data_IF_738198730224
#
_entry.id   IF_738198730224
#
_cell.length_a   1.000
_cell.length_b   1.000
_cell.length_c   1.000
_cell.angle_alpha   90.00
_cell.angle_beta   90.00
_cell.angle_gamma   90.00
#
_symmetry.space_group_name_H-M   'P 1'
#
loop_
_entity.id
_entity.type
_entity.pdbx_description
1 polymer ?
#
# COMPACT_ATOMS: atom_id res chain seq x y z
N UNK A 1 5.69 6.79 19.08
CA UNK A 1 5.62 7.43 17.21
C UNK A 1 4.06 8.18 17.47
N UNK A 2 2.95 7.76 17.79
CA UNK A 2 1.54 7.94 18.09
C UNK A 2 1.05 7.17 19.55
N UNK A 3 0.24 8.30 19.85
CA UNK A 3 -0.19 7.97 21.45
C UNK A 3 -1.09 7.30 21.08
N UNK A 4 -2.09 7.25 20.27
CA UNK A 4 -3.13 6.33 19.96
C UNK A 4 -2.69 5.83 18.75
N UNK A 5 -2.46 4.94 18.01
CA UNK A 5 -2.47 5.24 16.32
C UNK A 5 -3.20 3.81 15.63
N UNK A 6 -4.61 3.73 16.67
CA UNK A 6 -6.22 3.63 15.78
C UNK A 6 -6.55 4.56 15.62
N UNK A 7 -6.40 5.92 16.37
CA UNK A 7 -7.13 6.92 16.55
C UNK A 7 -6.13 7.48 14.82
N UNK A 8 -4.85 7.48 15.24
CA UNK A 8 -4.41 8.96 14.19
C UNK A 8 -4.43 7.73 12.39
N UNK A 9 -4.65 6.30 12.33
CA UNK A 9 -5.07 6.09 11.26
C UNK A 9 -6.60 6.53 10.67
N UNK A 10 -7.54 6.40 11.70
CA UNK A 10 -8.97 7.37 11.42
C UNK A 10 -8.51 8.86 11.20
N UNK A 11 -8.13 9.23 11.93
CA UNK A 11 -8.30 11.16 11.70
C UNK A 11 -7.33 11.28 10.55
N UNK A 12 -5.91 10.33 10.09
CA UNK A 12 -5.52 10.18 8.98
C UNK A 12 -6.46 11.16 7.58
N UNK A 13 -7.54 9.98 7.43
CA UNK A 13 -8.22 10.85 6.74
C UNK A 13 -8.43 12.56 6.15
N UNK A 14 -8.06 13.15 7.24
CA UNK A 14 -8.01 14.65 7.20
C UNK A 14 -7.17 15.55 6.09
N UNK A 15 -5.42 14.08 6.05
CA UNK A 15 -4.38 14.56 5.30
C UNK A 15 -4.88 14.03 3.59
N UNK A 16 -5.67 13.19 3.53
CA UNK A 16 -6.37 12.84 2.34
C UNK A 16 -7.59 14.17 1.85
N UNK A 17 -8.26 14.23 2.77
CA UNK A 17 -9.71 15.12 2.10
C UNK A 17 -9.00 16.83 1.73
N UNK A 18 -8.12 17.36 2.67
CA UNK A 18 -7.28 18.60 2.06
C UNK A 18 -5.74 18.56 2.14
N UNK A 19 -5.42 18.60 1.14
CA UNK A 19 -4.07 18.88 0.73
C UNK A 19 -3.36 19.50 1.46
N UNK A 20 -4.10 21.05 1.80
CA UNK A 20 -3.22 21.96 2.61
C UNK A 20 -3.39 21.90 3.75
N UNK A 21 -3.97 20.53 4.68
CA UNK A 21 -4.03 20.20 6.19
C UNK A 21 -2.11 19.62 6.13
N UNK A 22 -1.66 20.46 7.31
CA UNK A 22 -0.58 20.65 7.63
C UNK A 22 0.11 18.97 8.22
N UNK A 23 0.63 18.61 7.85
CA UNK A 23 1.20 16.75 8.11
C UNK A 23 1.93 17.09 9.79
N UNK A 24 3.07 18.52 9.68
CA UNK A 24 3.77 18.77 11.06
C UNK A 24 2.56 18.99 11.91
N UNK A 25 1.79 19.27 11.94
CA UNK A 25 0.56 19.85 13.01
C UNK A 25 -0.22 18.64 13.17
N UNK A 26 -0.77 18.06 12.15
CA UNK A 26 -1.29 16.49 12.40
C UNK A 26 -0.65 15.79 13.07
N UNK A 27 0.84 15.35 12.55
CA UNK A 27 1.47 14.06 13.69
C UNK A 27 2.18 14.97 15.24
N UNK A 28 1.99 16.25 15.25
CA UNK A 28 2.41 17.23 16.39
C UNK A 28 1.08 16.66 17.65
N UNK A 29 0.21 16.95 16.63
CA UNK A 29 -1.50 16.40 17.61
C UNK A 29 -1.18 14.85 17.75
N UNK A 30 -0.94 14.25 17.20
CA UNK A 30 -0.89 12.51 16.92
C UNK A 30 -0.23 12.05 18.05
N UNK A 31 1.02 12.54 18.05
CA UNK A 31 2.31 12.25 18.56
C UNK A 31 2.41 12.91 20.46
N UNK A 32 1.97 13.86 20.34
CA UNK A 32 1.94 14.99 21.48
C UNK A 32 3.37 15.58 22.02
N UNK A 33 4.22 16.05 20.54
CA UNK A 33 5.10 16.22 20.15
C UNK A 33 5.55 16.55 19.35
N UNK A 34 6.88 17.37 19.02
CA UNK A 34 7.67 17.59 17.79
C UNK A 34 8.34 16.05 17.40
N UNK A 35 7.98 15.60 16.22
CA UNK A 35 8.84 14.54 15.69
C UNK A 35 10.03 15.28 14.98
N UNK A 36 10.98 14.49 14.56
CA UNK A 36 12.01 14.73 13.73
C UNK A 36 11.30 14.25 12.47
N UNK A 37 12.39 14.72 11.00
CA UNK A 37 12.05 14.44 9.96
C UNK A 37 11.85 13.08 9.60
N UNK A 38 13.39 12.16 10.15
CA UNK A 38 12.79 10.78 10.30
C UNK A 38 11.71 10.35 10.77
N UNK A 39 11.53 10.48 12.40
CA UNK A 39 9.73 9.82 12.61
C UNK A 39 9.01 10.59 11.69
N UNK A 40 9.02 11.28 11.22
CA UNK A 40 7.60 12.35 10.87
C UNK A 40 7.62 11.00 9.27
N UNK A 41 8.53 11.23 8.15
CA UNK A 41 8.98 10.42 7.81
C UNK A 41 8.25 8.83 7.72
N UNK A 42 8.86 8.34 9.13
CA UNK A 42 8.28 6.47 9.17
C UNK A 42 6.69 7.00 9.60
N UNK A 43 6.40 7.89 10.29
CA UNK A 43 4.87 7.81 10.82
C UNK A 43 3.89 8.04 9.65
N UNK A 44 4.37 8.72 8.66
CA UNK A 44 3.35 9.03 7.35
C UNK A 44 3.74 7.58 6.57
N UNK A 45 4.85 6.91 6.06
CA UNK A 45 4.78 5.88 5.53
C UNK A 45 4.21 4.30 6.20
N UNK A 46 3.98 4.20 7.70
CA UNK A 46 3.24 3.46 8.41
C UNK A 46 1.50 3.66 8.55
N UNK A 47 1.09 5.23 8.01
CA UNK A 47 -0.68 5.51 7.95
C UNK A 47 -0.32 5.01 6.57
N UNK A 48 0.27 5.74 5.49
CA UNK A 48 0.14 4.94 4.15
C UNK A 48 -0.13 3.36 3.67
N UNK A 49 1.11 3.01 4.80
CA UNK A 49 1.20 1.39 4.79
C UNK A 49 -0.20 0.73 5.40
N UNK A 50 -1.03 1.79 6.44
CA UNK A 50 -2.42 1.03 6.60
C UNK A 50 -3.75 1.37 5.33
N UNK A 51 -3.17 2.65 4.86
CA UNK A 51 -4.68 2.48 3.91
C UNK A 51 -4.04 2.01 2.74
N UNK A 52 -3.20 1.33 2.31
CA UNK A 52 -2.37 0.55 0.91
C UNK A 52 -3.13 -0.67 1.07
N UNK A 53 -3.23 -0.94 2.58
CA UNK A 53 -3.30 -2.12 3.13
C UNK A 53 -5.20 -2.52 2.84
N UNK A 54 -5.51 -1.91 3.44
CA UNK A 54 -6.79 -1.27 3.51
C UNK A 54 -7.81 -1.48 1.81
N UNK A 55 -7.21 -0.84 0.97
CA UNK A 55 -7.81 -0.47 -0.44
C UNK A 55 -7.00 -1.98 -0.93
N UNK A 56 -6.38 -2.77 -0.50
CA UNK A 56 -6.13 -4.34 -1.24
C UNK A 56 -7.19 -5.20 -1.46
N UNK A 57 -7.67 -4.80 -0.06
CA UNK A 57 -8.71 -5.70 0.10
C UNK A 57 -10.35 -5.36 -0.17
N UNK A 58 -10.02 -4.55 -1.36
CA UNK A 58 -11.99 -4.05 -1.90
C UNK A 58 -12.01 -5.57 -2.86
N UNK A 59 -13.30 -5.84 -2.61
CA UNK A 59 -13.33 -7.02 -3.30
C UNK A 59 -13.98 -7.00 -4.78
N UNK A 60 -14.18 -6.21 -5.22
CA UNK A 60 -14.62 -6.00 -6.48
C UNK A 60 -13.75 -6.57 -7.81
N UNK A 61 -12.14 -6.43 -6.95
CA UNK A 61 -11.37 -6.90 -7.98
C UNK A 61 -10.94 -8.31 -8.49
N UNK A 62 -11.69 -9.00 -7.57
CA UNK A 62 -11.52 -10.48 -7.37
C UNK A 62 -12.55 -11.01 -7.14
N UNK A 63 -13.43 -10.93 -7.69
CA UNK A 63 -15.22 -11.97 -7.89
C UNK A 63 -15.87 -12.12 -8.70
N UNK A 64 -15.62 -11.30 -10.24
CA UNK A 64 -15.53 -11.11 -11.20
C UNK A 64 -14.67 -11.05 -12.64
N UNK A 65 -13.64 -10.60 -11.96
CA UNK A 65 -12.40 -9.87 -13.25
C UNK A 65 -11.62 -10.99 -13.15
N UNK A 66 -11.13 -10.91 -14.27
CA UNK A 66 -10.02 -11.70 -14.80
C UNK A 66 -8.74 -10.93 -14.07
N UNK A 67 -7.48 -12.03 -13.61
CA UNK A 67 -6.42 -11.28 -12.74
C UNK A 67 -5.86 -10.17 -13.59
N UNK A 68 -5.94 -10.03 -14.63
CA UNK A 68 -5.36 -8.88 -15.91
C UNK A 68 -6.20 -7.79 -16.04
N UNK A 69 -7.54 -8.32 -15.38
CA UNK A 69 -8.64 -6.73 -15.45
C UNK A 69 -7.66 -5.56 -14.53
N UNK A 70 -8.38 -4.41 -14.81
CA UNK A 70 -8.01 -3.00 -14.59
C UNK A 70 -8.06 -2.98 -13.20
N UNK A 71 -9.18 -3.57 -12.73
CA UNK A 71 -9.33 -3.40 -11.21
C UNK A 71 -8.58 -4.55 -10.45
N UNK A 72 -8.32 -5.61 -10.67
CA UNK A 72 -6.85 -6.47 -10.15
C UNK A 72 -5.96 -5.70 -10.55
N UNK A 73 -5.92 -5.39 -11.27
CA UNK A 73 -4.15 -4.75 -11.25
C UNK A 73 -4.45 -3.72 -10.55
N UNK A 74 -5.01 -2.92 -10.20
CA UNK A 74 -5.03 -1.90 -9.14
C UNK A 74 -5.22 -2.32 -7.86
N UNK A 75 -5.54 -3.04 -7.77
CA UNK A 75 -5.64 -3.96 -6.15
C UNK A 75 -4.20 -4.35 -6.01
N UNK A 76 -3.38 -5.42 -7.07
CA UNK A 76 -2.22 -5.59 -7.23
C UNK A 76 -0.75 -4.56 -7.06
N UNK A 77 -1.47 -3.46 -7.75
CA UNK A 77 -0.62 -1.99 -7.14
C UNK A 77 -1.01 -1.59 -5.90
N UNK A 78 -1.53 -1.38 -4.83
CA UNK A 78 -2.09 -1.35 -3.62
C UNK A 78 -0.64 -2.33 -2.94
N UNK A 79 -1.05 -3.41 -3.94
CA UNK A 79 0.13 -4.78 -2.45
C UNK A 79 1.53 -4.58 -3.25
N UNK A 80 1.55 -4.07 -4.55
CA UNK A 80 2.97 -3.74 -4.47
C UNK A 80 3.42 -2.40 -3.60
N UNK A 81 2.59 -1.58 -3.53
CA UNK A 81 2.75 -0.05 -2.80
C UNK A 81 3.09 -0.69 -0.82
N UNK A 82 2.33 -1.36 -0.82
CA UNK A 82 2.74 -1.65 0.80
C UNK A 82 3.81 -2.85 0.92
N UNK A 83 4.45 -3.43 0.02
CA UNK A 83 5.58 -4.36 -0.16
C UNK A 83 6.83 -3.35 0.12
N UNK A 84 6.78 -2.39 -1.13
CA UNK A 84 7.98 -1.07 -0.97
C UNK A 84 8.12 -0.50 0.42
N UNK A 85 6.42 -0.05 1.09
CA UNK A 85 6.75 0.92 2.52
C UNK A 85 7.24 -0.13 3.09
N UNK A 86 6.96 -1.56 3.13
CA UNK A 86 7.51 -2.58 4.43
C UNK A 86 8.85 -2.56 3.82
N UNK A 87 9.99 -2.28 2.55
CA UNK A 87 10.77 -2.65 2.93
C UNK A 87 11.54 -1.25 3.56
N UNK A 88 10.91 0.17 2.75
CA UNK A 88 11.32 1.14 3.41
C UNK A 88 11.48 1.30 5.00
N UNK A 89 10.45 0.90 5.44
CA UNK A 89 10.28 1.10 7.14
C UNK A 89 11.31 -0.10 7.82
N UNK A 90 11.90 -1.08 6.57
CA UNK A 90 12.50 -2.31 7.80
C UNK A 90 11.80 -3.26 8.20
N UNK A 91 10.56 -3.16 7.34
CA UNK A 91 9.98 -4.47 7.92
C UNK A 91 10.47 -5.91 7.45
N UNK A 92 10.33 -6.99 7.81
CA UNK A 92 10.23 -8.87 7.14
C UNK A 92 9.62 -8.67 5.83
N UNK A 93 10.35 -8.84 4.56
CA UNK A 93 10.32 -9.29 3.24
C UNK A 93 9.19 -10.48 3.07
N UNK A 94 8.46 -9.46 2.61
CA UNK A 94 6.75 -10.48 2.01
C UNK A 94 6.73 -11.17 0.87
N UNK A 95 7.39 -10.43 -0.13
CA UNK A 95 7.15 -10.11 -2.17
C UNK A 95 7.47 -11.29 -2.35
N UNK A 96 8.60 -12.25 -1.95
CA UNK A 96 8.63 -13.72 -2.58
C UNK A 96 7.30 -14.73 -2.32
N UNK A 97 6.77 -14.44 -1.04
CA UNK A 97 6.59 -15.16 -0.66
C UNK A 97 4.43 -14.85 -1.09
N UNK A 98 4.62 -13.76 -1.37
CA UNK A 98 3.43 -12.97 -2.38
C UNK A 98 3.28 -13.23 -3.54
N UNK A 99 4.89 -13.76 -4.26
CA UNK A 99 4.69 -14.21 -5.92
C UNK A 99 4.41 -15.12 -6.02
N UNK A 100 4.94 -16.42 -5.15
CA UNK A 100 4.67 -17.54 -4.90
C UNK A 100 2.95 -17.79 -4.87
N UNK A 101 2.09 -17.18 -4.19
CA UNK A 101 0.35 -17.79 -3.90
C UNK A 101 0.03 -16.65 -5.42
N UNK A 102 0.52 -15.53 -5.96
CA UNK A 102 0.01 -14.95 -7.43
C UNK A 102 0.51 -15.99 -8.58
N UNK A 103 1.17 -16.78 -8.44
CA UNK A 103 2.04 -17.14 -9.39
C UNK A 103 0.39 -18.39 -9.67
N UNK A 104 -0.32 -18.80 -8.85
CA UNK A 104 -1.42 -19.64 -8.76
C UNK A 104 -2.74 -19.38 -9.59
N UNK A 105 -2.65 -17.78 -9.37
CA UNK A 105 -3.62 -17.67 -10.43
C UNK A 105 -2.99 -17.36 -12.13
N UNK A 106 -3.93 -17.75 -12.64
CA UNK A 106 -4.03 -17.47 -14.42
C UNK A 106 -4.72 -16.79 -14.51
N UNK A 107 -4.42 -15.61 -15.78
CA UNK A 107 -5.47 -15.34 -16.62
C UNK A 107 -6.12 -15.97 -17.69
N UNK A 108 -7.39 -15.46 -17.41
CA UNK A 108 -8.14 -16.17 -18.73
C UNK A 108 -7.54 -15.93 -20.16
N UNK A 109 -6.64 -14.79 -20.34
CA UNK A 109 -5.91 -14.61 -21.67
C UNK A 109 -4.77 -15.13 -21.68
N UNK A 110 -4.30 -16.19 -22.05
CA UNK A 110 -2.81 -17.09 -22.30
C UNK A 110 -1.68 -16.02 -22.24
N UNK A 111 -1.90 -14.83 -23.01
CA UNK A 111 -0.74 -14.09 -23.62
C UNK A 111 -0.46 -12.93 -22.05
N UNK A 112 -1.22 -13.00 -20.81
CA UNK A 112 -1.03 -12.25 -19.72
C UNK A 112 -0.33 -13.35 -18.74
N UNK A 113 -0.67 -14.51 -19.25
CA UNK A 113 0.24 -15.44 -18.02
C UNK A 113 -0.28 -15.38 -16.76
N UNK A 114 0.47 -15.92 -15.84
CA UNK A 114 0.23 -15.89 -14.17
C UNK A 114 0.28 -14.79 -13.60
N UNK A 115 -0.51 -14.59 -11.99
CA UNK A 115 -0.22 -13.55 -11.82
C UNK A 115 1.12 -12.93 -11.28
N UNK A 116 2.00 -13.82 -10.91
CA UNK A 116 3.28 -13.34 -11.12
C UNK A 116 3.85 -12.41 -12.02
N UNK A 117 3.74 -12.91 -13.27
CA UNK A 117 3.59 -12.49 -14.96
C UNK A 117 2.63 -11.01 -14.78
N UNK A 118 1.88 -11.21 -14.39
CA UNK A 118 1.19 -9.78 -14.74
C UNK A 118 1.77 -9.13 -13.59
N UNK A 119 1.91 -8.77 -12.17
CA UNK A 119 2.64 -8.02 -11.21
C UNK A 119 4.09 -7.74 -11.73
N UNK A 120 5.05 -8.79 -12.00
CA UNK A 120 5.94 -8.22 -12.78
C UNK A 120 5.77 -6.83 -13.90
N UNK A 121 4.53 -7.57 -14.97
CA UNK A 121 4.73 -6.51 -16.15
C UNK A 121 3.74 -5.02 -15.15
N UNK A 122 3.01 -4.93 -14.51
CA UNK A 122 2.21 -3.77 -13.96
C UNK A 122 2.60 -2.67 -13.17
N UNK A 123 3.20 -3.82 -11.85
CA UNK A 123 3.70 -3.41 -10.67
C UNK A 123 4.97 -2.85 -10.29
N UNK A 124 5.70 -3.75 -10.84
CA UNK A 124 7.00 -3.63 -10.49
C UNK A 124 7.69 -2.35 -11.59
N UNK A 125 7.38 -1.71 -12.47
CA UNK A 125 8.12 -0.76 -13.02
C UNK A 125 7.42 0.79 -12.42
N UNK A 126 6.80 0.58 -11.65
CA UNK A 126 5.86 1.74 -10.44
C UNK A 126 7.05 1.59 -9.38
N UNK A 127 7.79 1.02 -9.19
CA UNK A 127 8.67 0.90 -7.57
C UNK A 127 9.93 2.60 -8.13
N UNK A 128 10.34 2.19 -9.34
CA UNK A 128 11.32 3.13 -9.81
C UNK A 128 10.99 4.93 -10.19
N UNK A 129 9.97 4.71 -10.20
CA UNK A 129 8.48 6.12 -10.68
C UNK A 129 8.75 7.39 -9.47
#
# INVERSE_FOLDING_TARGET
MFIDPWRARDDSIALILDQFHSRELFLHDQAGRWLSADEQWRALSYLELQRVLLLMYTSCGWFFNDISGIETIQILKYAGRAIDLMAQLGLPSVQERFLEILSEAKSNRPEMGTGREIYQQFVEPLKNS
#
